data_IF_126595171370
#
_entry.id   IF_126595171370
#
_cell.length_a   1.000
_cell.length_b   1.000
_cell.length_c   1.000
_cell.angle_alpha   90.00
_cell.angle_beta   90.00
_cell.angle_gamma   90.00
#
_symmetry.space_group_name_H-M   'P 1'
#
loop_
_entity.id
_entity.type
_entity.pdbx_description
1 polymer ?
#
# COMPACT_ATOMS: atom_id res chain seq x y z
N UNK A 1 12.02 -20.92 -32.35
CA UNK A 1 11.01 -19.27 -32.60
C UNK A 1 11.04 -19.56 -34.43
N UNK A 2 9.76 -19.06 -34.55
CA UNK A 2 9.42 -18.92 -35.80
C UNK A 2 10.14 -18.30 -36.95
N UNK A 3 11.06 -18.19 -37.52
CA UNK A 3 12.05 -17.64 -38.76
C UNK A 3 11.36 -16.51 -39.47
N UNK A 4 9.64 -16.49 -39.86
CA UNK A 4 9.25 -15.61 -40.80
C UNK A 4 9.26 -14.08 -39.28
N UNK A 5 8.93 -14.43 -38.15
CA UNK A 5 8.44 -13.22 -37.75
C UNK A 5 9.81 -12.30 -37.01
N UNK A 6 11.45 -13.26 -37.06
CA UNK A 6 12.14 -12.59 -36.74
C UNK A 6 12.81 -11.80 -38.03
N UNK A 7 12.71 -11.80 -39.46
CA UNK A 7 12.62 -10.86 -40.39
C UNK A 7 12.14 -9.88 -40.61
N UNK A 8 10.79 -9.99 -39.91
CA UNK A 8 9.95 -8.96 -40.28
C UNK A 8 9.90 -7.44 -39.42
N UNK A 9 10.12 -6.73 -40.07
CA UNK A 9 10.83 -5.00 -38.70
C UNK A 9 9.04 -5.05 -38.54
N UNK A 10 7.85 -5.49 -39.15
CA UNK A 10 6.67 -5.14 -39.18
C UNK A 10 5.81 -6.43 -37.43
N UNK A 11 6.82 -7.16 -37.15
CA UNK A 11 6.67 -7.99 -36.57
C UNK A 11 7.34 -7.96 -35.25
N UNK A 12 8.09 -6.60 -34.68
CA UNK A 12 9.24 -6.54 -33.57
C UNK A 12 8.22 -6.51 -32.20
N UNK A 13 6.57 -6.33 -32.37
CA UNK A 13 5.98 -6.42 -31.31
C UNK A 13 5.73 -7.56 -30.58
N UNK A 14 5.28 -8.96 -32.03
CA UNK A 14 5.30 -10.19 -31.24
C UNK A 14 6.41 -10.72 -31.11
N UNK A 15 7.72 -10.44 -31.99
CA UNK A 15 9.48 -10.92 -31.41
C UNK A 15 9.57 -10.31 -30.10
N UNK A 16 9.34 -9.40 -29.44
CA UNK A 16 9.72 -8.77 -28.26
C UNK A 16 8.90 -8.59 -27.21
N UNK A 17 7.56 -9.33 -27.58
CA UNK A 17 6.51 -9.79 -26.78
C UNK A 17 7.04 -10.31 -25.38
N UNK A 18 6.94 -9.94 -24.40
CA UNK A 18 7.64 -10.65 -22.72
C UNK A 18 6.06 -10.39 -22.21
N UNK A 19 5.92 -11.39 -21.45
CA UNK A 19 5.22 -12.20 -20.34
C UNK A 19 6.11 -12.34 -18.62
N UNK A 20 5.84 -11.44 -18.09
CA UNK A 20 6.80 -12.13 -16.77
C UNK A 20 5.62 -12.39 -15.74
N UNK A 21 5.55 -13.51 -15.22
CA UNK A 21 4.64 -14.70 -14.56
C UNK A 21 4.31 -14.04 -13.02
N UNK A 22 5.67 -13.80 -12.12
CA UNK A 22 6.06 -13.58 -11.16
C UNK A 22 6.20 -12.00 -10.74
N UNK A 23 5.89 -11.77 -9.89
CA UNK A 23 5.86 -10.01 -9.54
C UNK A 23 7.57 -10.40 -9.41
N UNK A 24 7.90 -8.63 -8.97
CA UNK A 24 8.99 -8.45 -9.02
C UNK A 24 9.49 -8.12 -8.05
N UNK A 25 8.72 -7.62 -7.04
CA UNK A 25 8.96 -7.66 -5.33
C UNK A 25 7.70 -7.56 -4.74
N UNK A 26 7.76 -8.32 -3.26
CA UNK A 26 6.74 -8.34 -2.55
C UNK A 26 7.26 -7.92 -1.24
N UNK A 27 6.88 -6.70 -0.38
CA UNK A 27 7.13 -6.63 0.73
C UNK A 27 5.71 -7.26 1.64
N UNK A 28 6.44 -7.55 2.48
CA UNK A 28 5.05 -7.01 4.18
C UNK A 28 5.92 -6.76 5.21
N UNK A 29 5.35 -5.49 6.15
CA UNK A 29 5.64 -5.73 6.90
C UNK A 29 5.16 -5.28 8.26
N UNK A 30 4.97 -5.81 9.31
CA UNK A 30 4.44 -5.89 10.57
C UNK A 30 4.96 -4.92 12.17
N UNK A 31 4.52 -4.15 12.24
CA UNK A 31 5.11 -3.18 13.78
C UNK A 31 3.88 -3.40 14.75
N UNK A 32 4.10 -3.53 15.71
CA UNK A 32 3.45 -3.79 16.94
C UNK A 32 4.23 -3.02 17.64
N UNK A 33 3.09 -1.67 18.47
CA UNK A 33 3.80 -0.92 19.79
C UNK A 33 2.72 -0.90 20.45
N UNK A 34 3.01 -1.11 21.90
CA UNK A 34 2.40 -1.17 23.23
C UNK A 34 2.93 0.07 23.84
N UNK A 35 1.84 0.62 24.33
CA UNK A 35 2.11 1.37 25.49
C UNK A 35 1.55 0.95 27.01
N UNK A 36 2.29 1.04 28.43
CA UNK A 36 1.51 0.71 29.15
C UNK A 36 1.92 1.84 30.08
N UNK A 37 1.10 2.45 30.69
CA UNK A 37 1.61 3.59 31.86
C UNK A 37 0.19 3.29 33.15
N UNK A 38 0.48 3.23 33.75
CA UNK A 38 0.06 2.76 35.65
C UNK A 38 0.45 3.91 35.98
N UNK A 39 -0.74 4.99 36.74
CA UNK A 39 -0.20 6.09 37.45
C UNK A 39 -1.41 5.98 39.16
N UNK A 40 -1.14 5.53 39.93
CA UNK A 40 -1.87 5.95 41.45
C UNK A 40 -1.63 7.36 41.95
N UNK A 41 -2.12 8.08 42.22
CA UNK A 41 -1.95 9.43 43.26
C UNK A 41 -2.07 8.79 44.58
N UNK A 42 -1.29 9.05 45.37
CA UNK A 42 -0.95 9.10 46.79
C UNK A 42 -2.06 9.89 47.44
N UNK A 43 -3.08 9.51 48.59
CA UNK A 43 -3.73 10.43 49.33
C UNK A 43 -3.05 10.65 50.67
N UNK A 44 -2.71 12.05 50.45
CA UNK A 44 -1.59 12.22 51.91
C UNK A 44 -2.79 12.97 52.98
N UNK A 45 -4.26 12.85 52.24
CA UNK A 45 -5.31 13.61 53.88
C UNK A 45 -5.37 12.70 54.47
N UNK A 46 -5.92 11.35 53.94
CA UNK A 46 -6.43 10.26 54.87
C UNK A 46 -6.12 8.77 53.84
N UNK A 47 -4.80 8.77 54.76
CA UNK A 47 -4.15 7.81 54.50
C UNK A 47 -4.58 6.32 54.41
N UNK A 48 -5.64 5.91 54.56
CA UNK A 48 -6.47 4.75 54.32
C UNK A 48 -7.92 4.62 53.16
N UNK A 49 -7.54 6.10 52.19
CA UNK A 49 -8.32 5.85 51.17
C UNK A 49 -7.23 5.97 50.37
N UNK A 50 -6.86 4.95 49.13
CA UNK A 50 -6.31 5.14 47.87
C UNK A 50 -7.18 5.51 46.91
N UNK A 51 -6.37 6.13 46.19
CA UNK A 51 -7.19 6.29 44.68
C UNK A 51 -7.25 4.89 43.40
N UNK A 52 -8.07 4.78 42.87
CA UNK A 52 -8.00 3.64 42.17
C UNK A 52 -6.67 4.36 40.71
N UNK A 53 -5.87 3.63 40.67
CA UNK A 53 -4.93 4.09 39.47
C UNK A 53 -5.69 4.08 38.08
N UNK A 54 -5.02 5.08 37.33
CA UNK A 54 -5.64 5.03 36.50
C UNK A 54 -4.45 4.48 35.55
N UNK A 55 -5.22 4.00 34.52
CA UNK A 55 -4.09 3.21 32.98
C UNK A 55 -4.53 4.23 32.22
N UNK A 56 -3.38 4.23 31.09
CA UNK A 56 -3.07 4.48 29.67
C UNK A 56 -2.67 2.95 28.93
N UNK A 57 -3.26 2.73 28.52
CA UNK A 57 -2.96 1.49 27.74
C UNK A 57 -3.18 1.95 26.08
N UNK A 58 -2.25 1.65 25.61
CA UNK A 58 -2.39 1.38 23.98
C UNK A 58 -1.53 0.44 23.08
N UNK A 59 -2.25 -0.26 22.32
CA UNK A 59 -1.96 -1.38 21.69
C UNK A 59 -2.21 -1.17 20.11
N UNK A 60 -1.15 -0.88 19.73
CA UNK A 60 -1.36 -0.62 17.95
C UNK A 60 -0.20 -2.21 16.79
N UNK A 61 -1.29 -2.23 16.48
CA UNK A 61 -0.41 -3.01 15.37
C UNK A 61 -1.02 -2.51 13.52
N UNK A 62 0.15 -2.32 13.08
CA UNK A 62 0.55 -1.98 11.52
C UNK A 62 1.24 -2.46 10.79
N UNK A 63 0.09 -2.94 9.84
CA UNK A 63 0.35 -3.98 8.87
C UNK A 63 0.52 -3.42 7.55
N UNK A 64 1.86 -3.06 6.80
CA UNK A 64 2.03 -2.85 5.57
C UNK A 64 2.22 -3.68 4.37
N UNK A 65 1.83 -3.40 3.16
CA UNK A 65 1.86 -4.68 1.99
C UNK A 65 2.13 -3.77 0.83
N UNK A 66 3.15 -4.30 -0.03
CA UNK A 66 4.11 -3.51 -1.09
C UNK A 66 3.95 -4.38 -2.19
N UNK A 67 3.44 -4.50 -3.37
CA UNK A 67 3.63 -5.37 -4.24
C UNK A 67 4.07 -4.64 -5.71
N UNK A 68 5.09 -5.15 -5.95
CA UNK A 68 5.53 -4.78 -7.77
C UNK A 68 5.43 -5.53 -8.62
N UNK A 69 4.64 -5.52 -10.04
CA UNK A 69 4.55 -6.62 -11.22
C UNK A 69 4.68 -5.96 -12.23
N UNK A 70 5.87 -6.32 -12.78
CA UNK A 70 6.03 -5.89 -14.31
C UNK A 70 5.43 -7.00 -15.04
N UNK A 71 3.92 -6.87 -15.48
CA UNK A 71 3.40 -7.73 -16.36
C UNK A 71 3.88 -8.08 -17.72
N UNK A 72 4.74 -6.95 -18.78
CA UNK A 72 5.52 -6.89 -19.66
C UNK A 72 6.33 -5.73 -19.42
N UNK A 73 7.39 -5.88 -20.15
CA UNK A 73 8.49 -4.33 -20.39
C UNK A 73 7.52 -3.47 -20.41
N UNK A 74 6.64 -3.35 -20.96
CA UNK A 74 5.82 -2.08 -21.03
C UNK A 74 4.65 -1.29 -20.11
N UNK A 75 4.07 -2.93 -19.51
CA UNK A 75 2.76 -2.37 -18.28
C UNK A 75 3.62 -3.07 -17.22
N UNK A 76 3.47 -2.09 -16.40
CA UNK A 76 4.48 -2.07 -14.31
C UNK A 76 2.99 -1.82 -14.62
N UNK A 77 3.17 -2.49 -13.16
CA UNK A 77 1.83 -2.20 -12.01
C UNK A 77 2.78 -2.26 -10.78
N UNK A 78 1.81 -1.37 -9.79
CA UNK A 78 2.06 -1.66 -8.13
C UNK A 78 0.96 -1.24 -7.36
N UNK A 79 1.16 -1.98 -6.38
CA UNK A 79 0.24 -1.86 -4.98
C UNK A 79 0.76 -1.39 -3.44
N UNK A 80 -0.20 -0.56 -2.81
CA UNK A 80 0.47 -0.65 -1.58
C UNK A 80 -0.73 -0.68 -0.92
N UNK A 81 -0.65 -1.48 0.26
CA UNK A 81 -1.64 -1.17 1.43
C UNK A 81 -1.39 -0.60 2.69
N UNK A 82 -2.12 0.01 3.47
CA UNK A 82 -1.40 0.25 4.88
C UNK A 82 -2.73 -0.48 5.69
N UNK A 83 -2.65 -1.16 6.81
CA UNK A 83 -3.30 -1.28 7.61
C UNK A 83 -3.19 -1.06 9.19
N UNK A 84 -4.23 -0.05 9.69
CA UNK A 84 -3.55 0.17 11.00
C UNK A 84 -4.90 -0.34 12.25
N UNK A 85 -4.37 -1.14 12.94
CA UNK A 85 -5.31 -1.94 14.07
C UNK A 85 -4.97 -1.69 15.14
N UNK A 86 -5.75 -1.55 16.60
CA UNK A 86 -5.61 -1.55 17.59
C UNK A 86 -6.33 -2.69 18.31
N UNK A 87 -5.64 -3.32 19.12
CA UNK A 87 -5.74 -4.08 20.37
C UNK A 87 -6.29 -3.65 21.89
N UNK A 88 -7.72 -4.02 21.62
CA UNK A 88 -8.35 -3.46 23.21
C UNK A 88 -7.91 -4.18 24.42
N UNK A 89 -7.50 -3.75 25.71
CA UNK A 89 -7.09 -3.90 26.36
C UNK A 89 -8.23 -3.79 27.52
N UNK A 90 -8.56 -4.13 28.51
CA UNK A 90 -9.25 -4.06 29.71
C UNK A 90 -8.74 -3.27 30.59
N UNK A 91 -9.30 -2.21 30.93
CA UNK A 91 -9.16 -1.28 31.82
C UNK A 91 -8.74 -1.82 33.13
N UNK A 92 -8.47 -3.32 33.48
CA UNK A 92 -7.63 -4.05 34.62
C UNK A 92 -6.19 -3.75 35.06
N UNK A 93 -5.39 -3.69 35.37
CA UNK A 93 -4.50 -3.65 36.26
C UNK A 93 -3.71 -5.09 35.39
N UNK A 94 -2.23 -4.82 34.49
CA UNK A 94 -2.29 -6.52 34.13
C UNK A 94 -1.19 -7.43 34.67
N UNK A 95 -1.36 -7.27 35.77
CA UNK A 95 -0.27 -7.93 36.68
C UNK A 95 -0.29 -9.29 37.01
N UNK A 96 0.89 -10.11 36.73
CA UNK A 96 0.61 -11.51 36.92
C UNK A 96 0.87 -12.12 38.07
N UNK A 97 1.74 -11.02 38.78
CA UNK A 97 1.87 -11.43 40.53
C UNK A 97 0.66 -11.38 41.52
N UNK A 98 0.34 -10.12 41.32
CA UNK A 98 -1.31 -9.64 41.91
C UNK A 98 -2.30 -10.16 41.42
N UNK A 99 -2.49 -10.23 40.56
CA UNK A 99 -3.71 -10.47 39.90
C UNK A 99 -3.96 -11.62 38.69
N UNK A 100 -3.16 -12.92 39.15
CA UNK A 100 -2.97 -14.11 38.10
C UNK A 100 -4.23 -14.05 37.08
N UNK A 101 -5.27 -14.23 37.63
CA UNK A 101 -6.61 -14.80 36.85
C UNK A 101 -7.15 -13.51 35.98
N UNK A 102 -6.80 -12.13 35.87
CA UNK A 102 -6.70 -10.87 35.42
C UNK A 102 -5.86 -10.95 33.89
N UNK A 103 -4.27 -11.44 34.96
CA UNK A 103 -3.35 -11.55 33.95
C UNK A 103 -3.73 -12.82 32.19
N UNK A 104 -4.26 -14.02 32.88
CA UNK A 104 -4.69 -14.90 32.13
C UNK A 104 -5.95 -14.33 30.95
N UNK A 105 -6.89 -14.32 31.40
CA UNK A 105 -8.04 -12.97 30.73
C UNK A 105 -7.51 -11.87 29.83
N UNK A 106 -6.60 -11.23 30.01
CA UNK A 106 -5.84 -10.39 29.50
C UNK A 106 -4.89 -10.95 27.98
N UNK A 107 -4.24 -12.39 28.51
CA UNK A 107 -3.66 -13.26 27.49
C UNK A 107 -5.02 -13.79 26.55
N UNK A 108 -5.48 -13.99 26.94
CA UNK A 108 -6.51 -14.48 25.92
C UNK A 108 -7.49 -13.58 24.99
N UNK A 109 -7.42 -12.57 25.88
CA UNK A 109 -8.61 -11.56 25.17
C UNK A 109 -7.49 -11.12 23.66
N UNK A 110 -5.94 -10.84 23.98
CA UNK A 110 -5.04 -10.35 22.97
C UNK A 110 -4.90 -11.50 22.43
N UNK A 111 -5.05 -12.76 22.66
CA UNK A 111 -5.03 -13.98 21.31
C UNK A 111 -5.94 -14.41 20.44
N UNK A 112 -7.33 -13.90 21.22
CA UNK A 112 -8.41 -13.78 20.29
C UNK A 112 -8.43 -12.84 19.22
N UNK A 113 -8.22 -11.32 19.25
CA UNK A 113 -7.84 -10.00 19.04
C UNK A 113 -6.61 -10.50 17.74
N UNK A 114 -5.81 -11.61 17.95
CA UNK A 114 -4.86 -11.69 16.75
C UNK A 114 -5.39 -12.26 15.75
N UNK A 115 -6.03 -13.17 16.23
CA UNK A 115 -6.45 -14.36 14.86
C UNK A 115 -8.06 -13.54 14.62
N UNK A 116 -8.40 -12.02 14.86
CA UNK A 116 -9.27 -11.46 14.08
C UNK A 116 -8.79 -10.13 13.70
N UNK A 117 -7.46 -10.26 13.76
CA UNK A 117 -6.47 -9.35 13.18
C UNK A 117 -6.62 -7.85 13.82
N UNK A 118 -6.82 -7.67 14.98
CA UNK A 118 -7.22 -6.49 15.64
C UNK A 118 -8.35 -5.89 15.40
N UNK A 119 -9.01 -4.63 15.88
CA UNK A 119 -10.03 -3.78 15.26
C UNK A 119 -9.14 -2.70 14.52
N UNK A 120 -9.42 -3.03 13.27
CA UNK A 120 -9.12 -2.04 12.40
C UNK A 120 -9.45 0.10 12.49
N UNK A 121 -8.76 0.44 12.55
CA UNK A 121 -9.06 1.53 12.78
C UNK A 121 -9.02 2.72 11.34
N UNK A 122 -8.12 2.24 10.79
CA UNK A 122 -7.57 3.24 9.50
C UNK A 122 -7.11 1.47 8.39
N UNK A 123 -7.56 2.01 7.25
CA UNK A 123 -7.06 1.11 5.89
C UNK A 123 -6.91 1.83 4.57
N UNK A 124 -5.66 1.72 3.94
CA UNK A 124 -5.76 2.51 2.96
C UNK A 124 -4.65 1.62 2.13
N UNK A 125 -5.15 1.77 0.86
CA UNK A 125 -4.44 1.10 -0.61
C UNK A 125 -4.21 2.02 -1.29
N UNK A 126 -3.33 1.92 -2.21
CA UNK A 126 -2.97 3.08 -3.25
C UNK A 126 -2.69 2.01 -4.57
N UNK A 127 -2.86 2.05 -6.07
CA UNK A 127 -2.37 0.85 -6.76
C UNK A 127 -2.14 2.00 -8.11
N UNK A 128 -0.92 1.35 -9.05
CA UNK A 128 -0.83 2.54 -10.25
C UNK A 128 -0.54 1.28 -11.04
N UNK A 129 -1.01 1.90 -12.46
CA UNK A 129 -0.78 0.95 -13.47
C UNK A 129 0.42 2.21 -14.81
N UNK A 130 1.19 1.66 -15.19
CA UNK A 130 1.92 2.46 -15.82
C UNK A 130 1.90 1.53 -17.10
N UNK A 131 1.75 2.24 -18.36
CA UNK A 131 1.59 1.22 -19.60
C UNK A 131 2.30 2.36 -20.74
N UNK A 132 3.72 1.72 -21.53
CA UNK A 132 4.28 2.61 -22.47
C UNK A 132 3.72 1.93 -23.48
N UNK A 133 3.12 2.64 -24.16
CA UNK A 133 2.75 2.50 -25.76
C UNK A 133 3.67 1.95 -26.72
N UNK A 134 3.72 1.13 -27.13
CA UNK A 134 5.14 0.34 -27.64
C UNK A 134 4.73 1.23 -29.60
N UNK A 135 4.87 2.44 -29.61
CA UNK A 135 5.25 3.07 -31.02
C UNK A 135 6.23 2.80 -31.54
N UNK A 136 7.50 2.49 -30.50
CA UNK A 136 8.64 2.30 -30.92
C UNK A 136 8.92 1.10 -31.82
N UNK A 137 8.13 0.09 -31.59
CA UNK A 137 7.81 -1.24 -32.57
C UNK A 137 7.49 -1.23 -33.88
N UNK A 138 6.64 -0.02 -34.12
CA UNK A 138 6.51 0.52 -35.88
C UNK A 138 6.87 0.97 -36.08
N UNK A 139 7.52 0.80 -37.07
CA UNK A 139 8.27 1.62 -38.18
C UNK A 139 7.84 3.20 -38.55
N UNK A 140 7.05 2.81 -38.67
CA UNK A 140 5.93 4.41 -38.87
C UNK A 140 5.83 5.04 -37.65
N UNK A 141 5.68 4.45 -36.44
CA UNK A 141 5.51 5.39 -35.14
C UNK A 141 6.29 5.57 -34.11
N UNK A 142 7.80 5.19 -34.21
CA UNK A 142 8.98 5.00 -34.00
C UNK A 142 9.71 6.30 -33.11
N UNK A 143 8.98 7.19 -34.03
CA UNK A 143 9.19 8.94 -33.75
C UNK A 143 8.41 9.21 -32.72
N UNK A 144 7.50 8.93 -31.83
CA UNK A 144 6.22 8.90 -31.09
C UNK A 144 6.88 8.44 -29.67
N UNK A 145 6.69 8.47 -28.52
CA UNK A 145 6.78 7.77 -27.38
C UNK A 145 5.51 8.84 -26.70
N UNK A 146 4.51 7.17 -26.23
CA UNK A 146 3.48 7.88 -24.99
C UNK A 146 3.85 6.75 -23.67
N UNK A 147 3.25 7.62 -23.19
CA UNK A 147 3.33 6.90 -21.51
C UNK A 147 1.74 7.21 -20.98
N UNK A 148 1.04 5.88 -20.48
CA UNK A 148 -0.10 5.78 -20.05
C UNK A 148 0.41 5.72 -18.61
N UNK A 149 -0.39 6.43 -16.94
CA UNK A 149 -0.52 6.50 -15.87
C UNK A 149 -1.38 6.56 -15.26
N UNK A 150 -2.73 5.31 -15.16
CA UNK A 150 -3.22 5.15 -13.94
C UNK A 150 -2.81 5.09 -12.51
N UNK A 151 -3.38 6.08 -11.39
CA UNK A 151 -3.58 5.79 -10.16
C UNK A 151 -4.94 5.75 -9.66
N UNK A 152 -4.80 4.91 -8.25
CA UNK A 152 -6.11 5.27 -7.67
C UNK A 152 -5.84 4.93 -6.54
N UNK A 153 -5.97 5.99 -5.48
CA UNK A 153 -6.11 5.54 -3.88
C UNK A 153 -7.56 5.60 -3.08
N UNK A 154 -7.58 4.13 -1.92
CA UNK A 154 -8.81 4.12 -1.24
C UNK A 154 -8.19 4.89 -0.07
N UNK A 155 -8.82 5.13 0.87
CA UNK A 155 -8.93 5.57 2.48
C UNK A 155 -10.30 5.27 2.91
N UNK A 156 -10.27 4.01 4.61
CA UNK A 156 -11.15 4.05 5.14
C UNK A 156 -10.51 4.36 6.78
N UNK A 157 -11.56 5.15 7.62
CA UNK A 157 -11.08 5.53 8.72
C UNK A 157 -11.85 5.20 9.53
N UNK A 158 -12.04 4.43 10.68
CA UNK A 158 -13.33 4.07 11.24
C UNK A 158 -13.26 5.66 12.15
N UNK A 159 -14.72 5.74 12.93
CA UNK A 159 -15.26 6.24 13.65
C UNK A 159 -14.27 6.58 14.90
N UNK A 160 -13.54 8.44 15.70
CA UNK A 160 -13.23 7.97 16.73
C UNK A 160 -13.83 7.22 17.80
N UNK A 161 -12.71 6.74 19.20
CA UNK A 161 -13.28 5.72 19.62
C UNK A 161 -14.22 6.80 21.04
N UNK A 162 -15.84 6.06 21.10
CA UNK A 162 -16.37 7.15 21.64
C UNK A 162 -17.31 7.90 21.32
N UNK A 163 -17.39 8.27 19.64
CA UNK A 163 -18.22 8.59 18.80
C UNK A 163 -18.46 8.42 17.40
N UNK A 164 -19.16 7.24 17.59
CA UNK A 164 -19.43 6.59 16.81
C UNK A 164 -20.68 6.96 16.02
N UNK A 165 -21.31 7.87 16.50
CA UNK A 165 -22.32 8.62 15.68
C UNK A 165 -21.81 9.35 14.40
N UNK A 166 -20.35 9.71 14.23
CA UNK A 166 -19.73 10.41 13.05
C UNK A 166 -20.08 9.70 11.94
N UNK A 167 -20.03 8.38 12.08
CA UNK A 167 -19.86 6.95 11.18
C UNK A 167 -18.44 6.98 10.66
N UNK A 168 -17.79 6.43 9.67
CA UNK A 168 -16.79 6.09 9.37
C UNK A 168 -16.73 7.44 8.00
N UNK A 169 -15.55 7.06 7.71
CA UNK A 169 -15.01 7.92 6.68
C UNK A 169 -14.37 7.34 5.89
N UNK A 170 -14.90 7.49 4.14
CA UNK A 170 -13.86 6.90 2.91
C UNK A 170 -13.98 8.22 2.17
N UNK A 171 -12.32 7.82 1.68
CA UNK A 171 -12.12 8.63 0.25
C UNK A 171 -11.20 8.12 -0.27
N UNK A 172 -11.53 8.36 -1.95
CA UNK A 172 -11.85 7.64 -3.19
C UNK A 172 -10.92 8.51 -3.83
N UNK A 173 -9.80 8.72 -4.47
CA UNK A 173 -8.77 9.22 -5.69
C UNK A 173 -8.57 8.24 -6.57
N UNK A 174 -8.94 9.13 -7.89
CA UNK A 174 -8.08 8.24 -9.06
C UNK A 174 -7.87 9.19 -10.37
N UNK A 175 -6.74 9.49 -10.84
CA UNK A 175 -5.91 10.18 -11.75
C UNK A 175 -5.19 9.39 -13.02
N UNK A 176 -5.64 10.02 -13.98
CA UNK A 176 -5.13 9.51 -15.43
C UNK A 176 -4.00 10.77 -16.13
N UNK A 177 -2.95 9.84 -16.29
CA UNK A 177 -1.92 10.92 -16.26
C UNK A 177 -1.38 10.39 -18.06
N UNK A 178 -1.30 10.84 -19.21
CA UNK A 178 -0.89 10.70 -20.36
C UNK A 178 0.08 11.65 -20.79
N UNK A 179 1.03 11.50 -21.07
CA UNK A 179 2.38 11.69 -21.42
C UNK A 179 2.95 11.53 -22.63
N UNK A 180 2.80 12.76 -24.35
CA UNK A 180 3.61 11.74 -25.56
C UNK A 180 4.66 13.32 -25.73
N UNK A 181 5.39 12.55 -27.06
CA UNK A 181 6.62 13.10 -27.40
C UNK A 181 6.66 12.46 -28.39
N UNK A 182 6.97 13.84 -29.36
CA UNK A 182 7.07 13.50 -30.68
C UNK A 182 8.63 13.59 -31.01
N UNK A 183 9.56 13.09 -31.78
CA UNK A 183 11.04 13.25 -32.07
C UNK A 183 10.91 13.78 -33.97
N UNK A 184 11.08 14.96 -33.82
CA UNK A 184 10.58 15.06 -35.44
C UNK A 184 11.91 15.14 -36.09
N UNK A 185 13.04 15.17 -35.15
CA UNK A 185 14.75 14.53 -36.49
C UNK A 185 14.67 13.50 -36.61
N UNK A 186 13.80 12.57 -35.77
CA UNK A 186 13.85 10.96 -36.36
C UNK A 186 13.06 10.83 -37.35
N UNK A 187 12.04 11.48 -37.31
CA UNK A 187 10.70 11.63 -38.02
C UNK A 187 11.24 12.40 -39.99
N UNK A 188 12.00 13.30 -39.49
CA UNK A 188 12.76 13.86 -41.06
C UNK A 188 13.87 13.42 -41.10
N UNK A 189 14.51 12.30 -40.49
CA UNK A 189 15.63 11.06 -40.86
C UNK A 189 15.17 9.62 -41.75
N UNK A 190 13.67 10.21 -41.68
CA UNK A 190 12.56 8.93 -42.37
C UNK A 190 12.51 9.38 -44.40
N UNK A 191 12.42 10.82 -44.31
CA UNK A 191 12.11 10.43 -45.75
C UNK A 191 13.27 11.52 -45.89
N UNK A 192 13.73 10.65 -47.53
CA UNK A 192 15.12 11.09 -48.04
C UNK A 192 15.04 12.33 -48.55
N UNK A 193 14.14 13.29 -48.77
CA UNK A 193 14.08 14.34 -49.10
C UNK A 193 14.83 15.32 -48.02
N UNK A 194 14.29 14.91 -46.93
CA UNK A 194 14.70 15.79 -45.91
C UNK A 194 16.21 15.92 -45.48
N UNK A 195 16.28 13.86 -45.28
CA UNK A 195 17.82 13.95 -44.85
C UNK A 195 18.94 14.77 -46.05
N UNK A 196 18.62 14.99 -47.17
CA UNK A 196 19.74 15.80 -48.10
C UNK A 196 20.01 17.26 -47.64
N UNK A 197 18.73 17.66 -46.98
CA UNK A 197 19.00 19.30 -46.59
C UNK A 197 19.26 19.46 -44.91
N UNK A 198 19.34 18.40 -44.21
CA UNK A 198 20.06 18.67 -42.99
C UNK A 198 21.60 18.11 -42.43
#
# INVERSE_FOLDING_TARGET
KWKPVQKSKYLKLIKDFNLFLMPKNISFTNDYSRIYNERQVRNNLVPDYEFEPIFLKRFDWNRNYQIGYDITRNLKTSFSASNKSIFEEGNNSVDRINNPDGYQEFLDTIRSQMSTFGKTMEYGHNYSINYKIPFDKFPLTNWISANVKYTGSYNWARAPLGQSEFGNTIQNNRSINTTAQANFVNLYNKVPFFKKVL
#
